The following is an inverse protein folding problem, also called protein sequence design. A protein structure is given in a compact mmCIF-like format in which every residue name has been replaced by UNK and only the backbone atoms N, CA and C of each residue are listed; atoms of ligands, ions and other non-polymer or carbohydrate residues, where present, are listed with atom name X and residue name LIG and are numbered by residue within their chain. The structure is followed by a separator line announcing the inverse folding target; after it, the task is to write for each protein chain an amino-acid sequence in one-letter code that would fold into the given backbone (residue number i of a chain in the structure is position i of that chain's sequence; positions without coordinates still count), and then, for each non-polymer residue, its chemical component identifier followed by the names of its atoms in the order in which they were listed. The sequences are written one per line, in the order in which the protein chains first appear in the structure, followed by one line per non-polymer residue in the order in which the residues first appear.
data_IF_225185009404
#
_entry.id   IF_225185009404
#
_cell.length_a   1.000
_cell.length_b   1.000
_cell.length_c   1.000
_cell.angle_alpha   90.00
_cell.angle_beta   90.00
_cell.angle_gamma   90.00
#
_symmetry.space_group_name_H-M   'P 1'
#
loop_
_entity.id
_entity.type
_entity.pdbx_description
1 polymer ?
#
# COMPACT_ATOMS: atom_id res chain seq x y z
N UNK A 1 6.36 16.73 -53.39
CA UNK A 1 5.63 15.36 -52.12
C UNK A 1 6.30 15.60 -50.74
N UNK A 2 5.96 16.75 -50.00
CA UNK A 2 6.77 17.51 -48.56
C UNK A 2 6.60 16.47 -47.88
N UNK A 3 6.99 14.93 -47.01
CA UNK A 3 6.73 14.46 -45.86
C UNK A 3 6.85 15.27 -44.65
N UNK A 4 5.75 15.10 -43.97
CA UNK A 4 6.01 16.22 -43.04
C UNK A 4 6.42 15.28 -41.94
N UNK A 5 8.14 16.10 -41.21
CA UNK A 5 8.50 15.48 -40.17
C UNK A 5 7.77 14.72 -39.19
N UNK A 6 7.75 13.45 -38.39
CA UNK A 6 7.49 13.30 -37.51
C UNK A 6 8.03 14.21 -36.10
N UNK A 7 7.35 15.23 -35.58
CA UNK A 7 7.59 16.25 -34.02
C UNK A 7 7.13 15.22 -33.59
N UNK A 8 8.06 14.26 -33.01
CA UNK A 8 7.34 13.16 -31.73
C UNK A 8 9.09 12.63 -31.38
N UNK A 9 9.95 12.85 -32.41
CA UNK A 9 11.29 12.17 -32.22
C UNK A 9 12.35 13.10 -30.75
N UNK A 10 12.59 12.64 -29.61
CA UNK A 10 13.62 12.61 -28.64
C UNK A 10 12.86 13.24 -27.21
N UNK A 11 11.77 12.39 -27.18
CA UNK A 11 11.20 12.80 -25.48
C UNK A 11 12.44 11.76 -24.83
N UNK A 12 13.46 11.71 -24.23
CA UNK A 12 14.50 10.88 -23.59
C UNK A 12 13.60 10.00 -22.63
N UNK A 13 13.42 8.81 -22.60
CA UNK A 13 12.53 7.47 -21.92
C UNK A 13 13.10 8.41 -20.11
N UNK A 14 12.59 8.75 -19.82
CA UNK A 14 12.48 8.93 -18.09
C UNK A 14 11.83 7.82 -17.50
N UNK A 15 12.53 7.16 -16.77
CA UNK A 15 12.04 5.69 -15.76
C UNK A 15 11.15 6.58 -14.24
N UNK A 16 11.20 7.73 -14.21
CA UNK A 16 10.56 8.44 -12.78
C UNK A 16 9.28 9.33 -13.69
N UNK A 17 8.59 8.90 -14.85
CA UNK A 17 7.63 9.82 -15.28
C UNK A 17 6.80 8.76 -15.50
N UNK A 18 5.97 8.42 -14.39
CA UNK A 18 4.96 7.73 -14.42
C UNK A 18 3.76 8.04 -14.96
N UNK A 19 3.16 6.99 -16.25
CA UNK A 19 1.79 7.15 -16.43
C UNK A 19 0.75 7.65 -15.63
N UNK A 20 -0.55 8.51 -16.07
CA UNK A 20 -1.19 8.57 -14.89
C UNK A 20 -2.00 7.80 -14.58
N UNK A 21 -2.27 6.29 -15.50
CA UNK A 21 -3.16 4.69 -15.09
C UNK A 21 -2.13 4.45 -14.03
N UNK A 22 -0.86 4.54 -13.77
CA UNK A 22 0.27 3.68 -13.11
C UNK A 22 -0.25 4.33 -11.55
N UNK A 23 0.09 5.86 -11.77
CA UNK A 23 -0.35 6.74 -10.58
C UNK A 23 -1.70 7.02 -9.82
N UNK A 24 -2.63 6.62 -10.64
CA UNK A 24 -4.01 6.13 -10.60
C UNK A 24 -4.15 5.00 -9.63
N UNK A 25 -3.72 4.12 -10.09
CA UNK A 25 -3.80 2.63 -9.61
C UNK A 25 -3.00 2.22 -8.32
N UNK A 26 -1.72 2.94 -8.19
CA UNK A 26 -0.80 3.31 -6.96
C UNK A 26 -1.99 3.79 -5.88
N UNK A 27 -3.01 4.79 -6.28
CA UNK A 27 -3.43 5.86 -5.27
C UNK A 27 -4.71 4.83 -4.56
N UNK A 28 -5.34 4.00 -5.93
CA UNK A 28 -6.14 2.97 -5.31
C UNK A 28 -5.67 1.80 -4.04
N UNK A 29 -4.71 1.90 -4.44
CA UNK A 29 -4.01 0.81 -3.97
C UNK A 29 -3.91 1.02 -2.62
N UNK A 30 -3.16 2.47 -1.87
CA UNK A 30 -3.02 3.05 -0.83
C UNK A 30 -4.23 3.17 -0.21
N UNK A 31 -5.70 3.84 -1.05
CA UNK A 31 -6.54 4.16 -0.33
C UNK A 31 -6.99 2.35 0.51
N UNK A 32 -7.41 1.68 -0.98
CA UNK A 32 -7.57 0.32 -0.11
C UNK A 32 -6.55 -0.03 0.94
N UNK A 33 -5.43 -0.05 1.17
CA UNK A 33 -4.31 -0.31 2.40
C UNK A 33 -4.94 0.50 3.41
N UNK A 34 -5.13 1.89 3.37
CA UNK A 34 -5.79 2.79 4.25
C UNK A 34 -7.47 2.44 5.01
N UNK A 35 -8.39 2.06 3.92
CA UNK A 35 -9.53 1.60 4.38
C UNK A 35 -9.11 0.27 5.38
N UNK A 36 -8.86 -0.32 4.95
CA UNK A 36 -8.40 -1.90 5.39
C UNK A 36 -7.74 -1.88 6.72
N UNK A 37 -6.87 -1.21 7.07
CA UNK A 37 -6.01 -0.77 8.24
C UNK A 37 -6.99 -0.34 9.33
N UNK A 38 -8.26 1.06 8.24
CA UNK A 38 -8.82 1.47 9.57
C UNK A 38 -9.90 0.45 9.43
N UNK A 39 -10.15 -0.56 8.99
CA UNK A 39 -10.91 -1.37 9.54
C UNK A 39 -11.12 -2.11 10.21
N UNK A 40 -9.00 -3.06 10.36
CA UNK A 40 -8.88 -4.04 11.12
C UNK A 40 -8.83 -3.35 12.55
N UNK A 41 -8.35 -2.05 12.63
CA UNK A 41 -8.15 -1.07 14.21
C UNK A 41 -9.20 -0.88 14.70
N UNK A 42 -10.78 -1.64 14.13
CA UNK A 42 -11.98 -1.19 14.88
C UNK A 42 -12.64 -2.76 15.49
N UNK A 43 -11.36 -4.00 14.73
CA UNK A 43 -12.18 -5.28 15.13
C UNK A 43 -11.10 -5.73 16.17
N UNK A 44 -11.58 -6.89 16.60
CA UNK A 44 -10.89 -7.66 17.64
C UNK A 44 -9.94 -8.65 17.19
N UNK A 45 -9.06 -8.68 18.03
CA UNK A 45 -7.31 -9.08 17.53
C UNK A 45 -7.61 -10.16 16.75
N UNK A 46 -8.93 -11.24 16.49
CA UNK A 46 -8.82 -12.60 15.87
C UNK A 46 -10.13 -12.57 15.35
N UNK A 47 -9.95 -12.82 14.25
CA UNK A 47 -11.35 -13.59 13.46
C UNK A 47 -12.43 -14.73 14.21
N UNK A 48 -11.70 -15.60 14.61
CA UNK A 48 -12.33 -16.84 15.06
C UNK A 48 -12.82 -16.29 16.83
N UNK A 49 -13.35 -16.69 17.42
CA UNK A 49 -13.63 -16.88 19.01
C UNK A 49 -12.68 -17.42 18.96
N UNK A 50 -11.61 -16.87 19.96
CA UNK A 50 -10.44 -17.20 20.69
C UNK A 50 -10.71 -17.17 22.72
N UNK A 51 -9.96 -18.17 23.04
CA UNK A 51 -9.83 -17.52 24.61
C UNK A 51 -9.48 -17.09 25.46
N UNK A 52 -8.27 -16.72 24.23
CA UNK A 52 -7.04 -15.61 24.62
C UNK A 52 -6.12 -16.32 25.30
N UNK A 53 -4.81 -15.50 25.63
CA UNK A 53 -3.84 -16.45 27.15
C UNK A 53 -3.45 -15.36 27.89
N UNK A 54 -3.25 -15.29 29.28
CA UNK A 54 -2.93 -15.15 29.79
C UNK A 54 -1.15 -13.98 29.50
N UNK A 55 -1.27 -13.07 30.27
CA UNK A 55 0.61 -12.67 30.48
C UNK A 55 1.47 -13.34 31.26
N UNK A 56 2.31 -13.73 30.55
CA UNK A 56 2.96 -14.48 31.84
C UNK A 56 4.34 -13.48 31.49
N UNK A 57 4.45 -13.62 33.21
CA UNK A 57 5.52 -12.45 34.02
C UNK A 57 6.77 -12.66 33.56
N UNK A 58 7.39 -14.24 33.43
CA UNK A 58 9.06 -14.26 33.80
C UNK A 58 9.51 -14.78 32.75
N UNK A 59 9.06 -15.14 31.57
CA UNK A 59 9.75 -15.31 30.38
C UNK A 59 9.94 -14.14 29.08
N UNK A 60 10.20 -13.38 29.27
CA UNK A 60 10.73 -12.32 27.92
C UNK A 60 9.86 -12.14 27.60
N UNK A 61 8.93 -11.15 27.70
CA UNK A 61 7.26 -10.69 26.82
C UNK A 61 6.58 -11.55 26.31
N UNK A 62 5.76 -11.94 26.54
CA UNK A 62 4.73 -12.60 26.03
C UNK A 62 3.44 -11.82 26.49
N UNK A 63 3.27 -10.65 25.90
CA UNK A 63 2.25 -10.26 26.13
C UNK A 63 0.85 -11.38 25.70
N UNK A 64 -0.39 -10.91 27.00
CA UNK A 64 -0.76 -11.78 27.05
C UNK A 64 -2.05 -11.27 25.90
N UNK A 65 -3.39 -11.61 25.43
CA UNK A 65 -4.42 -11.75 24.97
C UNK A 65 -5.76 -11.48 25.73
N UNK A 66 -6.53 -10.76 25.17
CA UNK A 66 -7.55 -10.67 25.81
C UNK A 66 -8.37 -12.16 25.31
N UNK A 67 -9.56 -13.08 26.01
CA UNK A 67 -10.80 -13.71 25.14
C UNK A 67 -11.28 -12.80 24.08
N UNK A 68 -11.34 -13.08 22.61
CA UNK A 68 -11.80 -12.51 21.93
C UNK A 68 -13.59 -13.38 21.16
N UNK A 69 -14.70 -13.07 20.97
CA UNK A 69 -15.84 -13.10 20.32
C UNK A 69 -15.65 -13.43 19.14
N UNK A 70 -14.20 -13.50 18.30
CA UNK A 70 -14.09 -13.47 17.00
C UNK A 70 -14.89 -12.11 16.13
N UNK A 71 -14.96 -12.02 14.90
CA UNK A 71 -15.30 -11.05 14.18
C UNK A 71 -17.17 -11.35 14.01
N UNK A 72 -17.96 -10.40 13.65
CA UNK A 72 -18.66 -10.33 12.63
C UNK A 72 -18.64 -11.20 11.20
N UNK A 73 -20.04 -11.57 10.96
CA UNK A 73 -20.13 -11.95 9.76
C UNK A 73 -19.63 -11.02 8.58
N UNK A 74 -20.27 -10.05 8.85
CA UNK A 74 -20.50 -8.83 7.82
C UNK A 74 -19.60 -7.87 8.13
N UNK A 75 -18.35 -7.83 9.15
CA UNK A 75 -17.10 -7.17 9.19
C UNK A 75 -15.50 -8.42 8.53
N UNK A 76 -16.14 -9.65 8.82
CA UNK A 76 -15.67 -10.21 7.86
C UNK A 76 -15.25 -10.57 6.36
N UNK A 77 -17.42 -10.28 5.99
CA UNK A 77 -17.23 -10.08 4.33
C UNK A 77 -16.63 -8.56 3.75
N UNK A 78 -16.57 -7.35 4.85
CA UNK A 78 -15.98 -6.50 4.50
C UNK A 78 -14.13 -6.19 4.10
N UNK A 79 -13.71 -7.18 5.38
CA UNK A 79 -12.66 -7.68 5.13
C UNK A 79 -12.23 -8.42 3.95
N UNK A 80 -12.77 -9.65 3.44
CA UNK A 80 -12.47 -10.24 2.42
C UNK A 80 -12.95 -9.76 0.80
N UNK A 81 -13.83 -8.83 1.09
CA UNK A 81 -13.85 -7.74 0.34
C UNK A 81 -12.87 -6.94 -0.24
N UNK A 82 -12.13 -5.83 0.58
CA UNK A 82 -11.39 -4.79 0.52
C UNK A 82 -9.99 -5.95 0.02
N UNK A 83 -9.78 -6.85 0.50
CA UNK A 83 -8.77 -7.89 0.26
C UNK A 83 -8.51 -8.39 -1.32
N UNK A 84 -9.89 -8.60 -1.69
CA UNK A 84 -10.10 -8.86 -2.92
C UNK A 84 -9.79 -7.90 -4.14
N UNK A 85 -10.45 -6.81 -3.60
CA UNK A 85 -9.99 -5.62 -4.51
C UNK A 85 -8.71 -4.79 -4.23
N UNK A 86 -8.03 -5.01 -2.93
CA UNK A 86 -6.72 -4.73 -3.01
C UNK A 86 -5.72 -5.43 -3.70
N UNK A 87 -6.11 -7.14 -3.73
CA UNK A 87 -5.55 -7.86 -4.66
C UNK A 87 -5.39 -7.47 -6.79
N UNK A 88 -6.58 -6.90 -6.76
CA UNK A 88 -6.69 -7.13 -8.23
C UNK A 88 -6.16 -5.03 -8.23
N UNK A 89 -6.07 -4.27 -7.56
CA UNK A 89 -5.13 -3.17 -7.56
C UNK A 89 -3.87 -3.63 -7.61
N UNK A 90 -3.60 -4.28 -6.74
CA UNK A 90 -1.87 -4.77 -7.13
C UNK A 90 -1.64 -5.30 -8.28
N UNK A 91 -2.41 -5.50 -8.54
CA UNK A 91 -2.16 -6.98 -10.18
C UNK A 91 -1.54 -6.19 -11.25
N UNK A 92 -2.53 -4.84 -11.48
CA UNK A 92 -2.43 -3.74 -12.42
C UNK A 92 -1.30 -3.07 -12.15
N UNK A 93 -1.11 -2.54 -10.80
CA UNK A 93 0.47 -1.94 -10.33
C UNK A 93 1.57 -2.81 -10.78
N UNK A 94 1.49 -4.06 -10.58
CA UNK A 94 2.36 -5.16 -10.78
C UNK A 94 2.78 -5.31 -12.00
N UNK A 95 1.42 -5.92 -12.64
CA UNK A 95 1.55 -6.07 -14.55
C UNK A 95 1.63 -4.69 -15.41
N UNK A 96 2.03 -3.73 -14.76
CA UNK A 96 1.66 -2.75 -15.55
C UNK A 96 2.98 -2.68 -16.61
N UNK A 97 2.40 -1.98 -18.22
CA UNK A 97 3.85 -2.07 -19.30
C UNK A 97 4.47 -1.03 -18.90
N UNK A 98 5.15 -0.14 -17.73
CA UNK A 98 5.45 0.61 -18.05
C UNK A 98 7.08 0.28 -17.42
N UNK A 99 6.76 -1.00 -16.59
CA UNK A 99 8.04 -1.66 -16.04
C UNK A 99 8.46 -2.72 -17.26
N UNK A 100 7.93 -2.96 -18.54
CA UNK A 100 8.75 -3.82 -19.61
C UNK A 100 9.05 -2.25 -19.71
N UNK A 101 8.62 -1.30 -20.24
CA UNK A 101 9.15 0.12 -21.16
C UNK A 101 10.89 0.32 -19.78
N UNK A 102 10.73 0.18 -19.06
CA UNK A 102 11.59 0.23 -18.22
C UNK A 102 12.80 -0.52 -18.62
N UNK A 103 12.68 -1.84 -18.45
CA UNK A 103 13.53 -3.07 -18.92
C UNK A 103 13.85 -2.83 -20.25
N UNK A 104 13.31 -2.25 -21.68
CA UNK A 104 13.54 -2.61 -22.87
C UNK A 104 14.69 -1.70 -22.78
N UNK A 105 14.33 -0.35 -21.60
CA UNK A 105 15.40 1.29 -21.84
C UNK A 105 16.50 0.62 -20.81
N UNK A 106 16.87 -0.44 -20.46
CA UNK A 106 18.26 -0.55 -19.85
C UNK A 106 17.77 -0.47 -18.23
N UNK A 107 16.72 -0.45 -17.44
CA UNK A 107 16.14 -0.10 -16.54
C UNK A 107 16.42 -1.50 -15.70
N UNK A 108 17.16 -2.13 -15.06
CA UNK A 108 16.70 -3.79 -14.27
C UNK A 108 17.61 -3.50 -12.97
N UNK A 109 17.27 -5.07 -11.93
CA UNK A 109 17.82 -4.99 -10.96
C UNK A 109 17.54 -3.77 -10.12
N UNK A 110 18.26 -3.00 -9.10
CA UNK A 110 18.46 -2.21 -8.20
C UNK A 110 17.74 -0.74 -8.46
N UNK A 111 17.75 -0.37 -9.99
CA UNK A 111 17.62 0.76 -10.80
C UNK A 111 15.97 0.63 -11.07
N UNK A 112 15.57 -0.74 -10.89
CA UNK A 112 14.28 -0.94 -11.61
C UNK A 112 13.41 -0.89 -9.35
N UNK A 113 13.95 -1.66 -8.59
CA UNK A 113 13.05 -1.21 -7.41
C UNK A 113 13.54 0.46 -7.16
N UNK A 114 14.38 0.96 -7.65
CA UNK A 114 14.41 2.34 -7.03
C UNK A 114 13.18 2.93 -7.76
N UNK A 115 13.17 2.63 -9.12
CA UNK A 115 11.80 3.25 -9.84
C UNK A 115 10.40 2.74 -9.04
N UNK A 116 10.68 1.69 -8.55
CA UNK A 116 9.36 0.95 -8.06
C UNK A 116 8.85 2.11 -6.59
N UNK A 117 10.01 2.10 -5.60
CA UNK A 117 10.17 2.98 -4.86
C UNK A 117 9.30 4.58 -5.07
N UNK A 118 10.01 5.16 -6.34
CA UNK A 118 9.29 5.84 -6.34
C UNK A 118 8.10 6.32 -7.02
N UNK A 119 7.66 5.92 -7.07
CA UNK A 119 6.19 5.40 -7.56
C UNK A 119 5.59 5.28 -6.06
N UNK A 120 5.49 4.68 -5.11
CA UNK A 120 5.07 4.46 -3.91
C UNK A 120 5.48 6.25 -3.23
N UNK A 121 6.10 6.67 -4.17
CA UNK A 121 6.24 8.70 -3.25
C UNK A 121 5.96 9.80 -4.20
N UNK A 122 5.76 9.18 -5.62
CA UNK A 122 4.87 10.10 -6.55
C UNK A 122 3.92 11.01 -6.11
N UNK A 123 4.29 12.02 -6.83
CA UNK A 123 2.94 12.68 -6.18
C UNK A 123 1.49 12.54 -6.86
N UNK A 124 0.61 12.04 -6.49
CA UNK A 124 -1.13 11.71 -6.91
C UNK A 124 -0.97 10.35 -6.54
N UNK A 125 0.21 9.53 -6.33
CA UNK A 125 0.06 8.02 -6.24
C UNK A 125 0.04 7.77 -4.42
N UNK A 126 0.06 8.72 -3.56
CA UNK A 126 -0.45 8.91 -1.96
C UNK A 126 -1.41 9.20 -1.82
N UNK A 127 -2.32 8.90 -1.00
CA UNK A 127 -3.50 9.46 -0.55
C UNK A 127 -3.02 11.27 -0.14
N UNK A 128 -3.87 12.00 -0.06
CA UNK A 128 -3.50 13.09 0.77
C UNK A 128 -3.15 12.89 2.09
N UNK A 129 -2.51 13.67 2.43
CA UNK A 129 -2.06 13.55 4.39
C UNK A 129 -3.76 14.50 4.69
N UNK A 130 -4.78 13.61 5.33
CA UNK A 130 -5.56 14.39 5.94
C UNK A 130 -5.11 15.12 6.25
N UNK A 131 -5.92 16.78 5.86
CA UNK A 131 -5.10 17.95 6.51
C UNK A 131 -5.79 17.94 8.22
N UNK A 132 -4.95 18.36 9.12
CA UNK A 132 -4.92 18.14 10.79
C UNK A 132 -4.82 16.43 11.44
N UNK A 133 -4.14 15.90 11.09
CA UNK A 133 -2.97 15.26 12.00
C UNK A 133 -1.60 16.01 12.62
N UNK A 134 -1.47 16.40 13.73
CA UNK A 134 -0.43 17.15 14.21
C UNK A 134 1.03 15.74 13.63
N UNK A 135 2.30 16.50 13.28
CA UNK A 135 2.96 15.14 13.23
C UNK A 135 3.25 14.94 14.54
N UNK A 136 3.32 13.30 14.36
CA UNK A 136 3.49 12.79 15.65
C UNK A 136 5.21 12.47 15.84
N UNK A 137 5.72 13.61 17.17
CA UNK A 137 6.72 13.65 17.65
C UNK A 137 7.36 12.55 17.91
N UNK A 138 9.02 12.57 17.93
CA UNK A 138 9.37 11.30 18.94
C UNK A 138 9.33 11.09 20.01
N UNK A 139 7.82 12.25 21.03
CA UNK A 139 8.20 11.74 21.77
C UNK A 139 6.87 10.67 22.28
N UNK A 140 5.94 10.63 21.29
CA UNK A 140 4.55 10.32 21.21
C UNK A 140 4.62 8.66 20.74
N UNK A 141 5.77 7.42 21.12
CA UNK A 141 5.92 6.34 21.05
C UNK A 141 6.43 5.69 22.57
N UNK A 142 6.36 6.65 23.57
CA UNK A 142 6.14 6.31 24.85
C UNK A 142 4.46 6.22 25.30
N UNK A 143 3.56 5.61 25.34
CA UNK A 143 2.49 5.14 26.26
C UNK A 143 1.73 4.43 25.57
N UNK A 144 2.04 3.06 25.29
CA UNK A 144 1.53 1.75 25.75
C UNK A 144 1.98 1.23 25.98
N UNK A 145 2.65 0.54 27.44
CA UNK A 145 3.10 -0.41 27.78
C UNK A 145 2.50 -0.94 29.28
#
# INVERSE_FOLDING_TARGET
MSTPATANEDKQFNPKEFPGELLAAQLKLAELYAALHAHQARLPWSRDADGGWPAEPERWYRHGRPETPGWKEADAATYDELWAELRKAAAIVQGHGHWKLCMQNGVEGAALVAVRQALKNAKGAVPAPKGDEPALGPDDVESAA
#
